data_IF_793742710593
#
_entry.id   IF_793742710593
#
_cell.length_a   1.000
_cell.length_b   1.000
_cell.length_c   1.000
_cell.angle_alpha   90.00
_cell.angle_beta   90.00
_cell.angle_gamma   90.00
#
_symmetry.space_group_name_H-M   'P 1'
#
loop_
_entity.id
_entity.type
_entity.pdbx_description
1 polymer ?
#
# COMPACT_ATOMS: atom_id res chain seq x y z
N UNK A 1 -12.24 12.24 -6.54
CA UNK A 1 -13.57 12.20 -5.80
C UNK A 1 -13.00 11.35 -4.52
N UNK A 2 -12.45 12.59 -3.56
CA UNK A 2 -11.50 12.29 -2.79
C UNK A 2 -12.30 11.18 -1.02
N UNK A 3 -11.73 10.23 -1.18
CA UNK A 3 -12.45 8.74 -0.28
C UNK A 3 -12.45 9.60 0.60
N UNK A 4 -13.80 9.69 1.54
CA UNK A 4 -13.67 10.45 2.71
C UNK A 4 -12.75 9.64 4.33
N UNK A 5 -12.66 8.39 3.80
CA UNK A 5 -12.37 7.66 5.17
C UNK A 5 -10.79 6.48 4.91
N UNK A 6 -9.77 6.76 5.72
CA UNK A 6 -8.95 6.37 5.85
C UNK A 6 -8.63 4.77 5.36
N UNK A 7 -8.21 4.46 4.35
CA UNK A 7 -7.91 2.68 3.61
C UNK A 7 -7.54 2.47 4.77
N UNK A 8 -7.66 1.00 4.84
CA UNK A 8 -6.56 0.03 5.61
C UNK A 8 -5.75 -0.39 5.31
N UNK A 9 -4.44 -0.39 6.31
CA UNK A 9 -3.54 -0.77 5.47
C UNK A 9 -2.89 -2.17 4.93
N UNK A 10 -2.33 -2.74 4.11
CA UNK A 10 -2.43 -3.73 3.53
C UNK A 10 -1.45 -4.71 4.73
N UNK A 11 -1.10 -4.26 5.36
CA UNK A 11 -0.53 -5.78 6.49
C UNK A 11 -2.07 -5.84 7.44
N UNK A 12 -3.11 -5.28 7.54
CA UNK A 12 -4.05 -5.39 8.47
C UNK A 12 -5.17 -6.43 7.24
N UNK A 13 -4.78 -6.10 6.27
CA UNK A 13 -5.93 -6.93 5.33
C UNK A 13 -4.99 -8.12 5.30
N UNK A 14 -3.60 -8.70 4.53
CA UNK A 14 -3.04 -9.37 4.82
C UNK A 14 -3.44 -10.35 6.73
N UNK A 15 -3.25 -9.85 7.42
CA UNK A 15 -3.37 -10.97 8.68
C UNK A 15 -5.56 -11.25 9.03
N UNK A 16 -6.40 -10.07 8.50
CA UNK A 16 -7.83 -10.76 8.91
C UNK A 16 -8.00 -11.49 7.78
N UNK A 17 -7.53 -11.47 6.13
CA UNK A 17 -8.18 -12.08 5.26
C UNK A 17 -7.18 -13.40 4.88
N UNK A 18 -6.41 -13.29 4.96
CA UNK A 18 -5.65 -14.41 5.06
C UNK A 18 -4.78 -15.12 5.66
N UNK A 19 -4.06 -14.58 6.57
CA UNK A 19 -3.45 -15.27 7.54
C UNK A 19 -4.48 -16.05 8.65
N UNK A 20 -5.22 -15.07 9.46
CA UNK A 20 -6.37 -15.88 10.27
C UNK A 20 -7.33 -16.66 9.65
N UNK A 21 -7.92 -16.62 8.45
CA UNK A 21 -8.72 -17.81 8.09
C UNK A 21 -8.03 -18.68 7.24
N UNK A 22 -6.60 -18.86 7.22
CA UNK A 22 -5.51 -20.08 6.39
C UNK A 22 -5.11 -20.42 7.57
N UNK A 23 -5.56 -20.16 9.05
CA UNK A 23 -4.66 -21.11 9.89
C UNK A 23 -3.45 -20.71 9.54
N UNK A 24 -2.68 -19.76 8.71
CA UNK A 24 -0.80 -19.96 8.51
C UNK A 24 -0.86 -19.27 9.67
N UNK A 25 0.71 -19.68 10.00
CA UNK A 25 1.57 -19.57 11.23
C UNK A 25 3.03 -18.17 10.34
N UNK A 26 3.30 -17.50 10.86
CA UNK A 26 4.57 -16.52 10.21
C UNK A 26 5.53 -17.54 9.59
N UNK A 27 6.16 -18.46 10.51
CA UNK A 27 6.70 -19.37 9.90
C UNK A 27 6.82 -19.36 8.48
N UNK A 28 5.13 -20.48 8.79
CA UNK A 28 5.08 -21.01 7.11
C UNK A 28 4.78 -19.97 6.05
N UNK A 29 4.41 -18.91 6.45
CA UNK A 29 4.14 -17.35 5.31
C UNK A 29 5.81 -17.14 5.15
N UNK A 30 6.60 -17.19 5.93
CA UNK A 30 7.50 -16.92 5.87
C UNK A 30 8.59 -17.52 4.84
N UNK A 31 8.46 -19.25 5.06
CA UNK A 31 9.08 -20.25 3.90
C UNK A 31 8.55 -20.05 2.50
N UNK A 32 7.07 -20.09 2.61
CA UNK A 32 6.65 -20.14 1.73
C UNK A 32 6.48 -18.81 0.49
N UNK A 33 6.81 -17.72 1.42
CA UNK A 33 6.92 -16.20 -0.01
C UNK A 33 8.14 -16.07 0.18
N UNK A 34 9.22 -16.89 0.91
CA UNK A 34 10.95 -16.33 1.01
C UNK A 34 11.53 -14.95 1.25
N UNK A 35 10.40 -14.81 2.38
CA UNK A 35 10.22 -13.19 2.78
C UNK A 35 10.53 -13.26 4.54
N UNK A 36 11.83 -12.74 4.93
CA UNK A 36 11.98 -13.22 6.66
C UNK A 36 10.72 -12.34 7.70
N UNK A 37 10.68 -13.70 8.66
CA UNK A 37 9.54 -13.39 9.55
C UNK A 37 9.38 -11.93 9.62
N UNK A 38 10.63 -11.45 10.09
CA UNK A 38 11.07 -9.94 10.61
C UNK A 38 10.24 -8.78 9.71
N UNK A 39 10.59 -8.96 8.46
CA UNK A 39 9.57 -8.18 7.55
C UNK A 39 7.96 -8.19 7.65
N UNK A 40 7.62 -9.42 7.33
CA UNK A 40 6.27 -9.69 7.40
C UNK A 40 5.73 -9.13 8.91
N UNK A 41 5.60 -9.29 10.06
CA UNK A 41 5.85 -8.65 11.25
C UNK A 41 5.61 -7.44 11.39
N UNK A 42 6.73 -6.68 10.54
CA UNK A 42 6.37 -5.22 10.40
C UNK A 42 5.47 -4.91 9.32
N UNK A 43 5.18 -5.66 8.57
CA UNK A 43 3.78 -5.92 7.48
C UNK A 43 2.62 -5.66 8.42
N UNK A 44 2.47 -6.37 9.21
CA UNK A 44 1.38 -6.83 9.98
C UNK A 44 1.01 -5.68 10.84
N UNK A 45 1.85 -5.09 11.06
CA UNK A 45 1.69 -4.28 12.48
C UNK A 45 2.24 -2.56 11.94
N UNK A 46 1.92 -2.31 10.43
CA UNK A 46 1.85 -1.41 9.44
C UNK A 46 2.92 -0.43 9.73
N UNK A 47 4.44 -0.94 10.07
CA UNK A 47 5.72 -0.58 10.37
C UNK A 47 6.44 -0.29 8.93
N UNK A 48 5.69 -1.46 8.04
CA UNK A 48 6.58 -1.52 6.83
C UNK A 48 5.74 -1.74 5.28
N UNK A 49 5.89 -1.41 4.66
CA UNK A 49 4.92 -1.36 2.95
C UNK A 49 5.19 -2.73 2.18
N UNK A 50 4.20 -3.03 1.51
CA UNK A 50 4.46 -4.21 0.79
C UNK A 50 5.05 -3.47 -0.70
N UNK A 51 5.91 -3.92 -0.85
CA UNK A 51 6.78 -3.58 -2.28
C UNK A 51 6.15 -4.12 -3.45
N UNK A 52 6.67 -3.92 -4.78
CA UNK A 52 6.86 -4.27 -5.94
C UNK A 52 7.35 -6.37 -5.57
N UNK A 53 8.36 -6.10 -5.17
CA UNK A 53 8.59 -7.90 -5.01
C UNK A 53 7.90 -8.54 -3.96
N UNK A 54 7.41 -7.68 -2.85
CA UNK A 54 6.81 -8.48 -2.04
C UNK A 54 5.55 -9.36 -2.72
N UNK A 55 4.72 -8.00 -3.37
CA UNK A 55 3.31 -8.32 -3.77
C UNK A 55 3.50 -9.39 -4.83
N UNK A 56 4.53 -9.83 -5.44
CA UNK A 56 4.60 -10.58 -6.63
C UNK A 56 5.06 -12.07 -5.64
N UNK A 57 5.63 -12.24 -4.62
CA UNK A 57 5.71 -13.10 -3.78
C UNK A 57 4.67 -13.21 -3.21
N UNK A 58 3.69 -12.32 -2.48
CA UNK A 58 1.95 -12.57 -1.93
C UNK A 58 0.97 -13.50 -3.26
N UNK A 59 1.27 -12.50 -4.46
CA UNK A 59 0.48 -13.27 -5.58
C UNK A 59 0.89 -14.58 -5.46
N UNK A 60 1.76 -14.97 -5.78
CA UNK A 60 2.11 -16.38 -5.83
C UNK A 60 1.71 -17.29 -5.01
N UNK A 61 1.52 -16.77 -3.26
CA UNK A 61 1.09 -17.40 -2.44
C UNK A 61 -0.04 -17.44 -2.35
N UNK A 62 -0.48 -16.70 -2.09
CA UNK A 62 -2.04 -16.59 -1.90
C UNK A 62 -2.98 -16.71 -3.37
N UNK A 63 -2.61 -16.74 -4.73
CA UNK A 63 -3.48 -16.93 -5.71
C UNK A 63 -4.38 -15.62 -6.07
N UNK A 64 -3.25 -14.78 -5.96
CA UNK A 64 -3.85 -13.17 -6.34
C UNK A 64 -3.02 -12.80 -7.17
N UNK A 65 -3.34 -11.32 -7.18
CA UNK A 65 -2.34 -10.49 -8.55
C UNK A 65 -1.39 -9.81 -7.75
N UNK A 66 -0.12 -9.27 -8.71
CA UNK A 66 0.83 -8.24 -7.82
C UNK A 66 -0.34 -7.02 -7.41
N UNK A 67 -0.40 -6.85 -8.56
CA UNK A 67 -1.66 -5.45 -8.23
C UNK A 67 -2.56 -5.26 -7.70
N UNK A 68 -2.70 -6.72 -7.03
CA UNK A 68 -4.24 -6.11 -5.53
C UNK A 68 -3.28 -5.74 -4.49
N UNK A 69 -2.76 -6.20 -4.19
CA UNK A 69 -1.75 -5.75 -2.95
C UNK A 69 -0.89 -4.50 -3.38
N UNK A 70 -0.45 -4.31 -4.60
CA UNK A 70 0.36 -2.78 -4.67
C UNK A 70 -1.38 -1.46 -4.80
N UNK A 71 -2.31 -1.85 -5.04
CA UNK A 71 -3.19 -0.83 -5.27
C UNK A 71 -4.07 -0.36 -3.81
N UNK A 72 -3.51 -1.45 -2.66
CA UNK A 72 -4.13 -1.41 -1.49
C UNK A 72 -3.06 -0.96 -0.97
N UNK A 73 -1.61 -0.89 -1.18
CA UNK A 73 -0.79 0.15 -0.37
C UNK A 73 -0.71 1.36 -1.30
N UNK A 74 -0.72 1.57 -2.68
CA UNK A 74 -1.17 2.70 -3.16
C UNK A 74 -2.14 3.64 -2.38
N UNK A 75 -3.26 3.43 -1.78
CA UNK A 75 -4.20 3.72 -1.84
C UNK A 75 -4.14 4.37 -0.63
N UNK A 76 -3.72 3.52 0.80
CA UNK A 76 -3.37 3.96 2.04
C UNK A 76 -2.00 4.99 1.74
N UNK A 77 -1.09 4.72 0.40
CA UNK A 77 0.40 5.95 0.98
C UNK A 77 -0.58 7.29 -0.23
N UNK A 78 -1.59 7.17 -0.71
CA UNK A 78 -2.49 8.20 -1.29
C UNK A 78 -2.55 9.11 -0.54
N UNK A 79 -3.56 8.13 1.00
CA UNK A 79 -3.97 8.99 1.83
C UNK A 79 -3.37 9.72 2.56
N UNK A 80 -2.16 8.79 2.96
CA UNK A 80 -1.34 9.46 4.18
C UNK A 80 -0.47 10.76 3.51
N UNK A 81 -0.48 10.81 2.28
CA UNK A 81 0.34 11.68 1.81
C UNK A 81 -0.83 13.27 1.26
N UNK A 82 -1.57 12.80 1.02
CA UNK A 82 -2.95 14.29 1.21
C UNK A 82 -3.06 14.23 2.28
N UNK A 83 -2.75 13.97 3.37
CA UNK A 83 -3.17 14.06 4.73
C UNK A 83 -2.35 14.53 5.80
N UNK A 84 -0.89 14.38 4.82
CA UNK A 84 0.18 15.33 5.39
C UNK A 84 0.76 16.38 5.45
N UNK A 85 0.17 17.63 7.04
CA UNK A 85 0.59 18.31 7.10
C UNK A 85 1.52 19.29 6.10
N UNK A 86 2.77 18.09 6.31
CA UNK A 86 3.99 18.61 6.08
C UNK A 86 4.29 19.15 4.38
N UNK A 87 3.39 18.52 4.12
CA UNK A 87 3.22 18.76 2.05
C UNK A 87 2.62 19.88 1.60
N UNK A 88 3.17 20.58 1.52
CA UNK A 88 3.26 22.10 1.28
C UNK A 88 2.89 22.27 -0.14
N UNK A 89 1.13 21.56 -0.78
CA UNK A 89 0.73 21.84 -2.21
C UNK A 89 -0.04 22.80 -2.51
N UNK A 90 0.00 23.93 -2.00
CA UNK A 90 -1.40 24.97 -1.55
C UNK A 90 -0.99 26.08 -2.80
N UNK A 91 0.72 26.12 -3.32
CA UNK A 91 1.09 26.90 -4.31
C UNK A 91 1.21 26.65 -5.78
N UNK A 92 0.94 25.01 -5.58
CA UNK A 92 1.09 24.33 -6.95
C UNK A 92 -0.20 24.00 -7.89
N UNK A 93 -0.29 24.82 -9.10
CA UNK A 93 -0.96 25.03 -9.80
C UNK A 93 -1.27 23.93 -11.25
N UNK A 94 -2.02 23.65 -11.64
CA UNK A 94 -2.02 22.68 -13.13
C UNK A 94 -1.79 23.96 -13.94
N UNK A 95 -0.78 22.76 -14.85
CA UNK A 95 0.44 23.48 -16.03
C UNK A 95 -0.92 24.18 -17.28
N UNK A 96 -2.26 23.79 -17.51
CA UNK A 96 -3.16 24.71 -17.95
C UNK A 96 -3.36 25.63 -17.51
N UNK A 97 -3.01 26.34 -16.60
CA UNK A 97 -3.50 27.40 -15.80
C UNK A 97 -2.20 28.06 -16.02
N UNK A 98 -0.82 27.54 -16.28
CA UNK A 98 0.55 27.97 -16.29
C UNK A 98 0.35 29.00 -18.12
N UNK A 99 -0.49 27.81 -18.84
CA UNK A 99 0.38 28.37 -20.44
C UNK A 99 -1.36 29.37 -20.78
N UNK A 100 -2.34 29.09 -20.77
CA UNK A 100 -3.34 30.13 -20.64
C UNK A 100 -3.38 31.50 -19.90
N UNK A 101 -2.02 31.80 -19.36
CA UNK A 101 -1.94 33.24 -19.04
C UNK A 101 -0.49 33.91 -20.34
N UNK A 102 -0.08 33.27 -20.78
CA UNK A 102 0.87 33.64 -22.20
C UNK A 102 0.06 33.89 -23.26
N UNK A 103 -0.50 33.77 -23.43
CA UNK A 103 -1.59 34.04 -24.95
C UNK A 103 -2.21 35.26 -24.43
N UNK A 104 -2.37 36.21 -23.99
CA UNK A 104 -2.89 37.73 -24.11
C UNK A 104 -1.17 38.38 -24.09
#
# INVERSE_FOLDING_TARGET
>A
MTKKRKPTHPGIILEEHYIIPLDISMTQLSEASAISRKTLYKIINEEARITARIAVRFAKVFETTPEFWLNLQQKYDIWLAEHDKQLCIAHIRPISQMIAACHH
#
